data_IF_561727623518
#
_entry.id   IF_561727623518
#
_cell.length_a   1.000
_cell.length_b   1.000
_cell.length_c   1.000
_cell.angle_alpha   90.00
_cell.angle_beta   90.00
_cell.angle_gamma   90.00
#
_symmetry.space_group_name_H-M   'P 1'
#
loop_
_entity.id
_entity.type
_entity.pdbx_description
1 polymer ?
#
# COMPACT_ATOMS: atom_id res chain seq x y z
N UNK A 1 2.31 18.04 -23.15
CA UNK A 1 1.53 17.89 -22.63
C UNK A 1 0.54 16.81 -22.88
N UNK A 2 0.56 15.29 -22.88
CA UNK A 2 -0.68 14.51 -22.92
C UNK A 2 -1.23 13.31 -22.31
N UNK A 3 -2.55 13.34 -21.90
CA UNK A 3 -3.22 12.61 -21.44
C UNK A 3 -3.61 11.39 -22.84
N UNK A 4 -3.79 9.95 -21.83
CA UNK A 4 -3.87 8.89 -22.69
C UNK A 4 -4.97 8.23 -21.34
N UNK A 5 -5.78 7.12 -22.81
CA UNK A 5 -6.73 6.62 -21.79
C UNK A 5 -6.33 5.20 -22.34
N UNK A 6 -6.34 4.21 -21.55
CA UNK A 6 -6.53 2.91 -21.30
C UNK A 6 -7.83 2.14 -20.65
N UNK A 7 -8.45 1.49 -21.85
CA UNK A 7 -9.62 1.00 -21.35
C UNK A 7 -9.37 -0.50 -21.68
N UNK A 8 -10.27 -1.54 -20.31
CA UNK A 8 -10.41 -2.88 -20.63
C UNK A 8 -11.56 -3.44 -19.76
N UNK A 9 -12.00 -4.36 -20.14
CA UNK A 9 -13.02 -5.50 -19.25
C UNK A 9 -12.81 -6.37 -18.49
N UNK A 10 -12.27 -6.69 -17.37
CA UNK A 10 -11.96 -7.93 -16.93
C UNK A 10 -12.81 -8.60 -16.43
N UNK A 11 -12.85 -9.92 -16.74
CA UNK A 11 -13.69 -11.04 -15.77
C UNK A 11 -13.05 -11.62 -14.70
N UNK A 12 -13.23 -11.85 -13.11
CA UNK A 12 -12.75 -12.10 -11.41
C UNK A 12 -12.74 -13.37 -12.39
N UNK A 13 -11.34 -13.74 -12.18
CA UNK A 13 -10.97 -15.45 -12.12
C UNK A 13 -11.59 -15.94 -10.85
N UNK A 14 -12.12 -17.28 -11.10
CA UNK A 14 -12.78 -18.41 -9.56
C UNK A 14 -11.43 -18.40 -8.54
N UNK A 15 -10.35 -18.17 -9.20
CA UNK A 15 -9.44 -18.09 -7.93
C UNK A 15 -9.21 -16.83 -7.03
N UNK A 16 -9.92 -15.75 -7.25
CA UNK A 16 -10.55 -14.47 -6.73
C UNK A 16 -11.76 -14.71 -5.99
N UNK A 17 -12.83 -15.82 -5.96
CA UNK A 17 -14.04 -15.36 -5.44
C UNK A 17 -13.83 -15.77 -4.19
N UNK A 18 -14.60 -14.46 -3.21
CA UNK A 18 -14.49 -13.81 -2.19
C UNK A 18 -13.39 -13.39 -1.62
N UNK A 19 -12.48 -13.04 -2.43
CA UNK A 19 -11.52 -12.23 -2.01
C UNK A 19 -11.35 -10.89 -2.55
N UNK A 20 -10.29 -9.72 -1.78
CA UNK A 20 -10.17 -8.54 -2.25
C UNK A 20 -9.65 -8.98 -3.16
N UNK A 21 -9.72 -7.96 -4.71
CA UNK A 21 -9.04 -7.57 -5.73
C UNK A 21 -8.71 -6.37 -5.92
N UNK A 22 -6.63 -6.77 -5.86
CA UNK A 22 -5.94 -5.38 -6.05
C UNK A 22 -5.87 -5.11 -7.34
N UNK A 23 -5.61 -4.06 -7.77
CA UNK A 23 -4.98 -4.08 -9.12
C UNK A 23 -3.09 -2.94 -8.56
N UNK A 24 -2.72 -3.43 -9.31
CA UNK A 24 -0.96 -2.72 -9.36
C UNK A 24 -0.69 -1.97 -10.49
N UNK A 25 -0.29 -0.79 -10.85
CA UNK A 25 0.35 -0.46 -12.05
C UNK A 25 1.29 -0.11 -11.85
N UNK A 26 2.61 -0.28 -12.86
CA UNK A 26 3.63 0.21 -12.56
C UNK A 26 4.41 0.93 -14.11
N UNK A 27 4.69 1.74 -14.10
CA UNK A 27 5.43 2.83 -15.43
C UNK A 27 6.32 2.08 -15.86
N UNK A 28 7.40 1.17 -15.33
CA UNK A 28 8.44 0.67 -15.77
C UNK A 28 9.56 1.65 -15.80
N UNK A 29 9.51 2.61 -14.43
CA UNK A 29 10.66 3.06 -14.48
C UNK A 29 10.43 3.26 -12.78
N UNK A 30 11.72 2.97 -11.96
CA UNK A 30 12.16 2.70 -10.69
C UNK A 30 12.72 4.49 -10.45
N UNK A 31 12.82 5.40 -11.15
CA UNK A 31 13.44 6.65 -10.35
C UNK A 31 12.71 7.60 -9.56
N UNK A 32 13.23 7.36 -8.87
CA UNK A 32 12.45 8.51 -7.71
C UNK A 32 12.31 10.22 -7.84
N UNK A 33 11.62 10.53 -9.04
CA UNK A 33 10.99 11.92 -9.09
C UNK A 33 9.85 11.40 -9.92
N UNK A 34 8.58 11.68 -9.19
CA UNK A 34 7.63 11.66 -9.06
C UNK A 34 6.38 12.76 -10.12
N UNK A 35 7.94 13.74 -9.99
CA UNK A 35 7.19 15.04 -11.08
C UNK A 35 7.88 14.66 -12.60
N UNK A 36 8.21 13.40 -12.68
CA UNK A 36 8.61 13.06 -14.07
C UNK A 36 8.34 11.83 -14.49
N UNK A 37 7.70 10.71 -13.41
CA UNK A 37 6.81 9.68 -14.16
C UNK A 37 5.35 10.08 -13.98
N UNK A 38 4.64 9.08 -15.24
CA UNK A 38 3.58 8.98 -15.29
C UNK A 38 2.76 8.84 -14.03
N UNK A 39 1.66 10.12 -14.45
CA UNK A 39 0.91 9.58 -12.63
C UNK A 39 -0.72 9.00 -13.99
N UNK A 40 -1.62 8.25 -13.37
CA UNK A 40 -2.35 7.88 -13.96
C UNK A 40 -3.92 7.46 -12.12
N UNK A 41 -4.92 8.45 -12.84
CA UNK A 41 -6.04 8.08 -12.59
C UNK A 41 -6.94 6.76 -12.91
N UNK A 42 -7.55 6.39 -11.67
CA UNK A 42 -7.82 4.53 -11.84
C UNK A 42 -9.48 5.20 -11.85
N UNK A 43 -10.57 4.71 -12.46
CA UNK A 43 -11.63 4.50 -12.39
C UNK A 43 -12.12 3.08 -12.87
N UNK A 44 -13.19 2.55 -12.03
CA UNK A 44 -13.73 1.19 -12.14
C UNK A 44 -15.09 1.17 -12.21
N UNK A 45 -15.90 1.02 -13.25
CA UNK A 45 -17.13 1.01 -13.81
C UNK A 45 -17.84 2.77 -14.27
N UNK A 46 -16.83 3.37 -14.10
CA UNK A 46 -16.84 4.54 -14.50
C UNK A 46 -16.85 5.79 -13.24
N UNK A 47 -16.82 4.90 -11.93
CA UNK A 47 -16.45 5.96 -10.68
C UNK A 47 -14.91 5.85 -10.38
N UNK A 48 -14.47 7.23 -10.29
CA UNK A 48 -13.04 6.98 -9.62
C UNK A 48 -12.72 6.35 -8.22
N UNK A 49 -11.97 5.55 -8.35
CA UNK A 49 -11.00 4.90 -7.48
C UNK A 49 -9.64 5.80 -6.89
N UNK A 50 -9.31 5.67 -7.53
CA UNK A 50 -7.87 6.33 -7.24
C UNK A 50 -6.85 6.96 -7.97
N UNK A 51 -6.15 8.32 -7.29
CA UNK A 51 -4.62 8.75 -7.93
C UNK A 51 -4.01 7.73 -8.27
N UNK A 52 -3.13 7.49 -8.94
CA UNK A 52 -1.69 6.76 -8.90
C UNK A 52 -0.48 7.10 -9.40
N UNK A 53 0.80 6.90 -8.60
CA UNK A 53 1.86 7.42 -8.98
C UNK A 53 2.93 6.47 -8.62
N UNK A 54 4.33 6.75 -8.20
CA UNK A 54 5.28 5.91 -8.34
C UNK A 54 5.51 5.36 -6.91
N UNK A 55 4.81 6.16 -5.82
CA UNK A 55 4.68 5.71 -4.59
C UNK A 55 3.43 5.23 -3.98
N UNK A 56 2.36 5.31 -5.09
CA UNK A 56 0.79 4.50 -5.11
C UNK A 56 0.17 4.26 -6.02
N UNK A 57 1.06 2.71 -5.98
CA UNK A 57 1.06 1.81 -7.25
C UNK A 57 -0.02 0.48 -7.24
N UNK A 58 -0.98 0.77 -5.71
CA UNK A 58 -1.42 -0.18 -5.48
C UNK A 58 -2.85 0.23 -4.98
N UNK A 59 -4.25 0.01 -5.46
CA UNK A 59 -5.60 -0.13 -5.18
C UNK A 59 -6.37 -1.19 -5.08
N UNK A 60 -7.15 -0.88 -3.96
CA UNK A 60 -8.15 -1.80 -3.80
C UNK A 60 -9.60 -1.63 -4.89
N UNK A 61 -9.61 -2.32 -5.70
CA UNK A 61 -10.66 -2.77 -6.53
C UNK A 61 -11.92 -3.01 -6.42
N UNK A 62 -12.25 -4.04 -5.83
CA UNK A 62 -13.47 -4.74 -5.55
C UNK A 62 -12.89 -5.35 -4.45
N UNK A 63 -13.91 -5.29 -2.80
CA UNK A 63 -14.05 -6.26 -1.84
C UNK A 63 -14.87 -7.13 -1.96
N UNK A 64 -14.54 -8.33 -1.32
CA UNK A 64 -15.27 -9.42 -1.61
C UNK A 64 -15.92 -9.62 -3.20
N UNK A 65 -14.59 -9.57 -3.98
CA UNK A 65 -14.71 -10.09 -5.58
C UNK A 65 -15.76 -11.19 -5.91
N UNK A 66 -16.41 -11.39 -6.84
CA UNK A 66 -17.12 -12.64 -7.13
C UNK A 66 -16.98 -13.46 -8.22
N UNK A 67 -16.57 -14.38 -8.67
CA UNK A 67 -16.51 -15.39 -9.68
C UNK A 67 -17.30 -14.65 -10.94
N UNK A 68 -16.35 -13.79 -12.51
CA UNK A 68 -17.14 -13.92 -13.41
C UNK A 68 -18.04 -12.97 -13.48
N UNK A 69 -18.06 -11.79 -12.34
CA UNK A 69 -18.31 -10.36 -12.08
C UNK A 69 -17.25 -10.03 -13.53
N UNK A 70 -17.82 -8.82 -13.87
CA UNK A 70 -17.39 -8.13 -15.06
C UNK A 70 -16.88 -6.78 -14.87
N UNK A 71 -15.60 -6.44 -14.32
CA UNK A 71 -15.64 -4.55 -14.18
C UNK A 71 -14.56 -4.08 -15.15
N UNK A 72 -15.64 -3.19 -15.53
CA UNK A 72 -14.54 -2.11 -16.58
C UNK A 72 -13.48 -1.33 -16.07
N UNK A 73 -11.95 -1.14 -16.05
CA UNK A 73 -11.56 -0.40 -15.78
C UNK A 73 -10.74 0.38 -16.84
N UNK A 74 -10.81 1.85 -16.31
CA UNK A 74 -10.47 3.08 -16.92
C UNK A 74 -9.25 3.81 -16.45
N UNK A 75 -7.96 3.95 -16.94
CA UNK A 75 -7.00 4.39 -16.60
C UNK A 75 -6.58 5.53 -17.25
N UNK A 76 -6.62 6.74 -16.64
CA UNK A 76 -6.42 7.94 -17.67
C UNK A 76 -4.74 8.19 -16.93
N UNK A 77 -4.18 8.18 -18.26
CA UNK A 77 -2.47 8.39 -17.76
C UNK A 77 -1.84 10.04 -17.83
N UNK A 78 -0.98 10.93 -17.49
CA UNK A 78 -0.62 11.82 -17.41
C UNK A 78 1.13 11.32 -17.44
N UNK A 79 1.62 11.90 -18.84
CA UNK A 79 3.14 11.99 -18.80
C UNK A 79 3.85 13.08 -18.50
N UNK A 80 3.29 13.94 -18.14
CA UNK A 80 3.89 15.17 -17.37
C UNK A 80 5.08 16.06 -18.88
N UNK A 81 5.81 16.54 -19.00
CA UNK A 81 6.48 17.13 -20.12
C UNK A 81 7.21 16.53 -20.60
N UNK A 82 7.72 15.21 -20.23
CA UNK A 82 9.25 14.22 -20.20
C UNK A 82 8.26 13.96 -22.15
N UNK A 83 9.58 13.73 -22.61
CA UNK A 83 9.87 12.87 -23.94
C UNK A 83 10.48 11.44 -23.70
N UNK A 84 9.72 10.46 -23.14
CA UNK A 84 9.96 9.01 -22.82
C UNK A 84 8.87 7.96 -23.45
N UNK A 85 9.71 7.18 -23.29
CA UNK A 85 8.79 5.66 -23.19
C UNK A 85 8.80 4.82 -22.72
N UNK A 86 7.68 5.09 -22.22
CA UNK A 86 6.89 4.31 -20.99
C UNK A 86 6.67 2.87 -21.00
N UNK A 87 6.82 2.17 -20.42
CA UNK A 87 6.32 0.61 -20.46
C UNK A 87 4.86 0.49 -19.24
N UNK A 88 3.50 0.56 -19.35
CA UNK A 88 2.84 0.27 -18.66
C UNK A 88 2.86 -1.15 -18.34
N UNK A 89 3.02 -1.59 -17.15
CA UNK A 89 2.43 -2.70 -16.66
C UNK A 89 0.93 -2.75 -15.81
N UNK A 90 0.49 -3.54 -15.49
CA UNK A 90 -0.74 -3.34 -15.01
C UNK A 90 -1.16 -4.95 -14.64
N UNK A 91 -1.17 -5.54 -13.03
CA UNK A 91 -1.28 -6.70 -12.68
C UNK A 91 -2.82 -6.77 -11.70
N UNK A 92 -3.56 -7.85 -11.83
CA UNK A 92 -4.47 -7.97 -10.52
C UNK A 92 -4.07 -9.00 -8.99
N UNK A 93 -3.84 -8.66 -8.53
CA UNK A 93 -3.32 -9.42 -7.26
C UNK A 93 -4.09 -9.21 -6.32
N UNK A 94 -3.93 -10.26 -5.03
CA UNK A 94 -4.77 -10.52 -3.99
C UNK A 94 -3.28 -9.88 -2.59
N UNK A 95 -4.01 -9.71 -2.22
CA UNK A 95 -3.30 -8.98 -0.54
C UNK A 95 -4.23 -10.04 0.67
N UNK A 96 -2.54 -10.53 1.01
CA UNK A 96 -3.49 -11.46 2.18
C UNK A 96 -3.12 -10.66 3.19
N UNK A 97 -4.36 -10.55 3.65
CA UNK A 97 -4.43 -9.59 5.25
C UNK A 97 -3.94 -10.02 6.69
N UNK A 98 -3.58 -11.07 6.90
CA UNK A 98 -2.35 -11.52 7.57
C UNK A 98 -1.36 -11.73 7.70
N UNK A 99 -0.90 -11.60 6.38
CA UNK A 99 0.36 -11.62 6.29
C UNK A 99 0.72 -10.02 6.35
N UNK A 100 0.06 -9.05 5.49
CA UNK A 100 0.03 -7.77 5.91
C UNK A 100 0.07 -7.37 6.94
N UNK A 101 -0.63 -7.60 7.73
CA UNK A 101 -0.78 -7.31 9.52
C UNK A 101 0.48 -7.46 9.98
N UNK A 102 0.84 -9.10 10.10
CA UNK A 102 2.02 -9.12 10.67
C UNK A 102 3.78 -8.24 10.42
N UNK A 103 3.45 -8.55 9.00
CA UNK A 103 4.37 -7.41 8.10
C UNK A 103 4.80 -6.07 8.76
N UNK A 104 3.29 -5.12 8.70
CA UNK A 104 3.49 -4.10 9.85
C UNK A 104 3.55 -4.27 10.76
N UNK A 105 3.25 -4.89 11.62
CA UNK A 105 3.82 -4.86 13.33
C UNK A 105 4.91 -5.26 13.48
N UNK A 106 5.76 -5.93 12.31
CA UNK A 106 7.42 -5.77 12.69
C UNK A 106 7.86 -4.79 12.01
N UNK A 107 7.60 -4.10 10.60
CA UNK A 107 8.44 -3.23 10.30
C UNK A 107 8.30 -1.82 10.93
N UNK A 108 7.14 -1.66 11.33
CA UNK A 108 6.85 -0.12 12.48
C UNK A 108 7.58 -0.23 13.40
N UNK A 109 7.79 -0.89 14.02
CA UNK A 109 8.64 -0.73 15.87
C UNK A 109 10.03 -1.00 14.95
N UNK A 110 10.55 -2.04 14.20
CA UNK A 110 12.08 -2.03 13.60
C UNK A 110 12.30 -0.36 12.92
N UNK A 111 11.58 0.20 12.36
CA UNK A 111 11.82 1.80 11.65
C UNK A 111 11.79 2.77 13.06
N UNK A 112 11.38 2.31 14.10
CA UNK A 112 11.27 3.07 15.53
C UNK A 112 12.68 2.84 16.17
N UNK A 113 13.13 1.49 16.24
CA UNK A 113 14.64 1.56 16.69
C UNK A 113 15.25 2.11 16.03
N UNK A 114 15.42 2.61 14.98
CA UNK A 114 16.85 3.34 14.57
C UNK A 114 16.53 5.24 15.06
N UNK A 115 15.54 5.26 15.36
CA UNK A 115 15.45 6.72 16.31
C UNK A 115 15.58 6.77 18.04
N UNK A 116 15.53 5.86 18.19
CA UNK A 116 16.08 5.52 19.99
C UNK A 116 17.61 5.25 19.79
N UNK A 117 18.32 6.43 21.14
CA UNK A 117 19.19 6.04 21.65
C UNK A 117 19.50 4.34 21.91
N UNK A 118 20.88 4.00 21.54
CA UNK A 118 21.36 2.76 21.84
C UNK A 118 21.37 2.30 23.46
N UNK A 119 21.33 3.10 24.38
CA UNK A 119 21.71 2.46 25.68
C UNK A 119 20.28 2.69 25.84
N UNK A 120 19.26 2.81 25.31
CA UNK A 120 17.97 2.96 25.67
C UNK A 120 17.01 1.46 26.51
N UNK A 121 16.62 1.54 27.62
CA UNK A 121 16.21 0.32 27.89
C UNK A 121 14.86 -0.34 26.60
N UNK A 122 13.91 0.57 26.86
CA UNK A 122 13.25 0.27 25.92
C UNK A 122 13.17 -0.22 24.60
N UNK A 123 14.47 0.50 23.91
CA UNK A 123 15.08 -0.10 22.65
C UNK A 123 15.31 -1.66 22.61
N UNK A 124 16.34 -1.92 24.00
CA UNK A 124 16.64 -3.11 24.07
C UNK A 124 15.41 -4.34 24.05
N UNK A 125 14.64 -4.04 24.82
CA UNK A 125 13.41 -4.30 25.29
C UNK A 125 12.65 -5.11 23.91
N UNK A 126 12.47 -3.84 23.28
CA UNK A 126 12.09 -3.90 21.84
C UNK A 126 12.67 -4.73 20.60
N UNK A 127 13.75 -4.36 20.90
CA UNK A 127 14.57 -5.33 19.91
C UNK A 127 14.69 -7.24 20.26
N UNK A 128 15.03 -6.92 21.17
CA UNK A 128 14.31 -8.36 22.50
C UNK A 128 13.13 -9.16 21.49
N UNK A 129 12.18 -8.13 21.50
CA UNK A 129 10.91 -8.78 21.18
C UNK A 129 10.69 -9.16 20.17
N UNK A 130 10.60 -7.90 19.02
CA UNK A 130 10.87 -8.04 17.84
C UNK A 130 11.57 -9.38 17.42
N UNK A 131 13.09 -9.58 17.92
CA UNK A 131 13.74 -10.85 17.74
C UNK A 131 12.90 -11.88 17.89
N UNK A 132 12.12 -12.33 19.14
CA UNK A 132 11.87 -13.24 19.45
C UNK A 132 10.18 -13.86 18.84
N UNK A 133 10.18 -12.68 18.29
CA UNK A 133 8.83 -13.19 17.33
C UNK A 133 9.15 -13.04 15.44
N UNK A 134 10.47 -12.96 15.39
CA UNK A 134 10.96 -12.94 13.60
C UNK A 134 10.92 -14.49 14.12
N UNK A 135 11.70 -14.83 14.90
CA UNK A 135 12.31 -16.45 15.16
C UNK A 135 11.54 -17.48 15.33
N UNK A 136 9.82 -17.27 15.46
CA UNK A 136 8.91 -18.50 15.63
C UNK A 136 8.53 -18.40 14.02
N UNK A 137 8.50 -17.58 13.01
CA UNK A 137 7.94 -17.53 11.78
C UNK A 137 8.60 -19.08 10.89
N UNK A 138 7.74 -19.13 10.56
CA UNK A 138 8.06 -20.51 9.84
C UNK A 138 7.94 -20.01 8.09
N UNK A 139 9.64 -19.51 7.76
CA UNK A 139 9.61 -19.36 6.37
C UNK A 139 9.96 -19.87 5.37
N UNK A 140 9.76 -21.59 5.72
CA UNK A 140 10.59 -22.75 4.77
C UNK A 140 9.58 -22.98 3.59
N UNK A 141 8.47 -22.86 3.98
CA UNK A 141 7.24 -22.86 3.14
C UNK A 141 5.84 -22.53 3.33
N UNK A 142 5.95 -20.83 2.33
CA UNK A 142 5.37 -19.97 2.65
C UNK A 142 3.73 -20.16 1.87
N UNK A 143 2.67 -19.88 2.51
CA UNK A 143 1.58 -20.25 2.49
C UNK A 143 1.29 -21.85 2.85
N UNK A 144 1.81 -22.22 3.70
CA UNK A 144 1.22 -23.56 4.26
C UNK A 144 0.62 -23.53 5.42
N UNK A 145 0.04 -24.77 6.08
CA UNK A 145 -0.52 -24.67 7.14
C UNK A 145 0.53 -24.06 8.39
N UNK A 146 1.86 -24.39 8.04
CA UNK A 146 2.69 -24.15 9.33
C UNK A 146 2.76 -22.90 9.61
N UNK A 147 3.11 -22.15 7.86
CA UNK A 147 3.49 -20.91 7.97
C UNK A 147 2.37 -19.87 8.67
N UNK A 148 1.22 -20.26 8.36
CA UNK A 148 -0.06 -19.67 9.00
C UNK A 148 0.13 -20.06 10.40
N UNK A 149 0.36 -21.14 11.12
CA UNK A 149 0.39 -21.41 12.62
C UNK A 149 1.58 -20.49 13.07
N UNK A 150 2.23 -20.59 11.98
CA UNK A 150 3.69 -19.54 13.17
C UNK A 150 3.77 -18.23 13.22
N UNK A 151 2.54 -17.58 12.26
CA UNK A 151 2.03 -16.45 11.97
C UNK A 151 1.16 -16.00 13.11
N UNK A 152 0.30 -16.82 13.72
CA UNK A 152 -0.65 -16.72 14.90
C UNK A 152 0.18 -16.66 16.10
N UNK A 153 0.99 -17.41 16.01
CA UNK A 153 1.74 -17.54 17.78
C UNK A 153 2.56 -16.11 17.36
N UNK A 154 3.40 -15.70 16.35
CA UNK A 154 3.96 -14.86 16.20
C UNK A 154 3.00 -13.59 16.72
N UNK A 155 2.16 -12.99 15.84
CA UNK A 155 0.67 -12.09 16.36
C UNK A 155 0.28 -12.25 18.36
N UNK A 156 0.68 -13.37 18.72
CA UNK A 156 0.47 -13.68 20.13
C UNK A 156 1.64 -13.17 20.45
N UNK A 157 2.81 -13.26 20.35
CA UNK A 157 4.21 -12.82 21.02
C UNK A 157 4.45 -11.54 20.97
N UNK A 158 3.76 -10.44 19.85
CA UNK A 158 3.87 -9.30 19.72
C UNK A 158 2.95 -8.59 20.46
N UNK A 159 1.33 -8.92 20.31
CA UNK A 159 0.30 -8.76 21.57
C UNK A 159 1.18 -8.74 22.63
N UNK A 160 1.88 -9.81 23.34
CA UNK A 160 2.05 -10.07 24.64
C UNK A 160 3.22 -9.11 25.22
N UNK A 161 4.37 -9.09 24.14
CA UNK A 161 5.31 -8.32 24.51
C UNK A 161 5.82 -7.25 24.28
N UNK A 162 4.98 -6.68 23.37
CA UNK A 162 5.16 -5.49 23.18
C UNK A 162 4.08 -4.76 22.47
N UNK A 163 2.72 -4.76 22.40
CA UNK A 163 1.32 -3.96 22.97
C UNK A 163 1.03 -3.89 24.43
N UNK A 164 0.94 -5.47 25.33
CA UNK A 164 0.57 -5.46 26.64
C UNK A 164 1.65 -4.96 27.87
N UNK A 165 3.16 -5.46 27.06
CA UNK A 165 4.34 -5.24 28.80
C UNK A 165 4.98 -3.97 28.07
N UNK A 166 4.91 -3.41 27.06
CA UNK A 166 5.26 -2.03 26.68
C UNK A 166 4.50 -0.81 26.58
N UNK A 167 2.30 -1.27 26.79
CA UNK A 167 1.77 0.14 26.58
C UNK A 167 2.31 0.78 27.68
N UNK A 168 1.28 1.74 27.61
CA UNK A 168 1.22 3.51 28.41
C UNK A 168 1.10 4.28 27.66
N UNK A 169 0.20 3.94 26.03
CA UNK A 169 0.17 4.80 25.36
C UNK A 169 -1.10 5.32 25.43
N UNK A 170 -1.81 5.38 26.61
CA UNK A 170 -2.72 5.81 27.48
C UNK A 170 -2.93 7.79 27.43
N UNK A 171 -1.85 8.29 27.08
CA UNK A 171 -1.43 9.79 27.61
C UNK A 171 -0.68 9.96 26.46
N UNK A 172 -1.07 9.41 25.02
CA UNK A 172 -0.72 10.05 23.82
C UNK A 172 -1.57 10.01 22.71
N UNK A 173 -2.53 10.69 22.81
CA UNK A 173 -3.70 10.95 21.32
C UNK A 173 -2.36 11.39 20.27
N UNK A 174 -2.18 10.98 19.63
CA UNK A 174 -2.10 11.01 17.68
C UNK A 174 -3.60 11.04 16.92
N UNK A 175 -4.01 12.34 16.42
CA UNK A 175 -4.77 13.06 15.91
C UNK A 175 -4.32 13.21 14.53
N UNK A 176 -5.06 11.63 13.40
CA UNK A 176 -4.99 11.77 12.01
C UNK A 176 -6.00 12.40 11.22
N UNK A 177 -5.20 13.99 10.71
CA UNK A 177 -5.69 14.76 9.81
C UNK A 177 -5.31 14.37 8.79
N UNK A 178 -6.76 13.84 7.48
CA UNK A 178 -6.15 13.68 6.40
C UNK A 178 -5.69 15.34 5.47
N UNK A 179 -4.47 15.45 5.38
CA UNK A 179 -3.67 16.48 4.53
C UNK A 179 -3.00 15.73 3.13
N UNK A 180 -3.95 16.90 1.62
CA UNK A 180 -2.48 16.82 0.74
C UNK A 180 -1.90 18.19 0.56
N UNK A 181 -0.80 17.99 0.27
CA UNK A 181 -0.27 19.21 -0.02
C UNK A 181 0.32 19.23 -1.95
N UNK A 182 -0.05 20.10 -1.90
CA UNK A 182 0.21 20.12 -3.55
C UNK A 182 0.43 21.68 -4.01
N UNK A 183 1.41 22.44 -4.50
CA UNK A 183 1.60 23.42 -5.36
C UNK A 183 0.80 23.78 -6.29
N UNK A 184 0.30 25.09 -6.05
CA UNK A 184 -1.06 25.22 -7.20
C UNK A 184 -0.25 25.39 -8.67
N UNK A 185 0.62 25.26 -9.06
CA UNK A 185 1.61 25.27 -9.65
C UNK A 185 2.90 25.13 -10.04
N UNK A 186 3.60 24.06 -10.80
CA UNK A 186 4.52 23.85 -10.45
C UNK A 186 5.44 22.53 -11.44
N UNK A 187 5.59 21.78 -12.01
CA UNK A 187 5.30 21.05 -12.72
C UNK A 187 3.97 20.34 -13.71
N UNK A 188 2.80 20.85 -13.01
CA UNK A 188 1.73 21.03 -13.26
C UNK A 188 0.89 22.16 -13.66
N UNK A 189 -0.34 22.33 -14.03
CA UNK A 189 -1.48 23.45 -14.43
C UNK A 189 -1.99 24.08 -12.90
N UNK A 190 -2.63 24.98 -12.85
CA UNK A 190 -3.47 25.34 -11.91
C UNK A 190 -4.70 24.34 -11.83
N UNK A 191 -5.33 24.00 -13.19
CA UNK A 191 -6.70 22.95 -13.53
C UNK A 191 -6.06 21.61 -12.50
N UNK A 192 -4.66 21.38 -13.02
CA UNK A 192 -4.24 19.66 -12.52
C UNK A 192 -4.62 19.71 -11.01
N UNK A 193 -3.90 21.15 -10.38
CA UNK A 193 -4.02 20.99 -9.13
C UNK A 193 -5.35 21.10 -8.41
N UNK A 194 -6.27 21.72 -8.85
CA UNK A 194 -7.63 21.43 -8.50
C UNK A 194 -8.18 20.62 -8.79
N UNK A 195 -8.01 20.15 -9.68
CA UNK A 195 -8.41 18.15 -9.73
C UNK A 195 -7.85 17.28 -9.32
N UNK A 196 -6.60 17.34 -8.73
CA UNK A 196 -6.21 16.79 -7.60
C UNK A 196 -6.23 16.88 -6.33
N UNK A 197 -6.70 18.04 -5.95
CA UNK A 197 -7.04 18.27 -4.87
C UNK A 197 -8.77 17.81 -4.14
N UNK A 198 -9.25 18.28 -5.08
CA UNK A 198 -10.56 17.31 -4.77
C UNK A 198 -10.89 16.06 -5.14
N UNK A 199 -9.87 15.30 -5.82
CA UNK A 199 -9.59 13.71 -5.87
C UNK A 199 -8.91 13.24 -4.55
N UNK A 200 -8.45 14.12 -3.82
CA UNK A 200 -8.07 13.35 -2.03
C UNK A 200 -8.19 14.15 -1.33
N UNK A 201 -9.66 14.68 -1.29
CA UNK A 201 -10.04 15.40 -0.20
C UNK A 201 -11.57 14.51 -0.03
N UNK A 202 -11.56 13.53 -0.81
CA UNK A 202 -12.22 12.35 -0.08
C UNK A 202 -12.05 11.32 -0.20
#
# INVERSE_FOLDING_TARGET
DKHYWFRTTITIPESFDGKNLWMRVHAGLDEWDDGRNPQFLLFANGEVIQGMDINHREVLVRENAKAGEKIQLDLQSYTGTLHSEFRLLADLEEHDAKIEEIYYDLIVPMQGLNRMDEDNKTRLDLETALTNTINLLDLRKPYSKEFYASIEEAEKCIQEEIYEKMGGWDEVVATCIGHTHIDVAWLWTIDQAVSYTHLRAH
#
